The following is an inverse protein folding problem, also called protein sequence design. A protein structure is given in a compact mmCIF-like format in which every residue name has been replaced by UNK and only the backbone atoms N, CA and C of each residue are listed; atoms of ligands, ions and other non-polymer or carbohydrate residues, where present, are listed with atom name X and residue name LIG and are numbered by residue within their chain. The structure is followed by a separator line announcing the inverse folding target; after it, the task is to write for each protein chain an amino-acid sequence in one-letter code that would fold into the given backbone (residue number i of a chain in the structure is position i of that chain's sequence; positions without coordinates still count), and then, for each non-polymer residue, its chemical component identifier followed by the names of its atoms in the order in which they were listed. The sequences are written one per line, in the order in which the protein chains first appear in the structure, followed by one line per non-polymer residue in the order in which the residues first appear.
data_IF_754573604261
#
_entry.id   IF_754573604261
#
_cell.length_a   1.000
_cell.length_b   1.000
_cell.length_c   1.000
_cell.angle_alpha   90.00
_cell.angle_beta   90.00
_cell.angle_gamma   90.00
#
_symmetry.space_group_name_H-M   'P 1'
#
loop_
_entity.id
_entity.type
_entity.pdbx_description
1 polymer ?
#
# COMPACT_ATOMS: atom_id res chain seq x y z
N UNK A 1 -18.19 16.62 0.76
CA UNK A 1 -19.50 16.17 2.22
C UNK A 1 -19.62 14.83 1.30
N UNK A 2 -19.26 13.24 2.18
CA UNK A 2 -19.09 12.42 1.30
C UNK A 2 -20.85 11.71 2.47
N UNK A 3 -21.55 11.24 1.91
CA UNK A 3 -22.91 10.34 2.17
C UNK A 3 -22.29 9.31 2.87
N UNK A 4 -22.31 9.07 4.23
CA UNK A 4 -22.07 7.58 4.78
C UNK A 4 -23.12 6.68 4.95
N UNK A 5 -23.49 5.88 3.34
CA UNK A 5 -24.28 5.36 2.65
C UNK A 5 -24.56 4.30 4.22
N UNK A 6 -23.58 3.45 4.69
CA UNK A 6 -23.98 2.37 5.89
C UNK A 6 -24.25 3.26 6.56
N UNK A 7 -24.18 4.21 7.54
CA UNK A 7 -25.14 4.46 8.17
C UNK A 7 -26.43 5.15 7.95
N UNK A 8 -26.85 5.77 6.90
CA UNK A 8 -28.34 6.07 6.40
C UNK A 8 -29.19 4.16 6.62
N UNK A 9 -27.73 2.98 5.77
CA UNK A 9 -28.87 2.04 5.94
C UNK A 9 -29.03 1.48 7.56
N UNK A 10 -27.90 1.94 8.44
CA UNK A 10 -28.22 1.44 9.53
C UNK A 10 -29.73 2.25 10.33
N UNK A 11 -29.71 3.62 9.47
CA UNK A 11 -30.83 4.58 10.57
C UNK A 11 -32.35 3.83 10.08
N UNK A 12 -31.92 3.59 8.50
CA UNK A 12 -33.40 3.07 8.52
C UNK A 12 -33.71 1.77 8.58
N UNK A 13 -33.31 0.74 9.20
CA UNK A 13 -32.53 -0.66 10.03
C UNK A 13 -33.44 -0.36 11.24
N UNK A 14 -33.28 0.99 12.11
CA UNK A 14 -33.24 1.12 13.47
C UNK A 14 -35.32 1.39 13.07
N UNK A 15 -34.89 2.31 11.85
CA UNK A 15 -36.59 3.04 11.68
C UNK A 15 -37.64 2.24 11.44
N UNK A 16 -37.27 1.31 10.62
CA UNK A 16 -37.98 0.16 10.39
C UNK A 16 -38.34 -0.84 11.96
N UNK A 17 -37.29 -0.67 12.77
CA UNK A 17 -38.06 -1.50 14.35
C UNK A 17 -37.00 -2.79 14.11
N UNK A 18 -36.28 -2.63 13.06
CA UNK A 18 -35.12 -4.05 13.25
C UNK A 18 -34.45 -4.08 14.82
N UNK A 19 -34.14 -2.91 15.19
CA UNK A 19 -33.04 -2.36 15.88
C UNK A 19 -31.96 -2.78 16.14
N UNK A 20 -30.68 -2.07 16.50
CA UNK A 20 -29.35 -2.29 16.45
C UNK A 20 -29.33 -4.16 17.17
N UNK A 21 -28.28 -4.83 16.87
CA UNK A 21 -27.75 -6.14 16.50
C UNK A 21 -29.25 -7.28 15.67
N UNK A 22 -29.24 -6.85 15.13
CA UNK A 22 -30.54 -7.46 13.61
C UNK A 22 -29.53 -8.29 12.84
N UNK A 23 -29.59 -9.38 12.40
CA UNK A 23 -29.15 -10.04 11.19
C UNK A 23 -28.89 -8.68 10.22
N UNK A 24 -29.83 -7.60 9.56
CA UNK A 24 -29.97 -6.87 8.85
C UNK A 24 -28.71 -5.95 9.03
N UNK A 25 -28.51 -5.85 10.06
CA UNK A 25 -27.71 -4.82 10.39
C UNK A 25 -26.01 -5.22 10.59
N UNK A 26 -26.08 -7.02 10.56
CA UNK A 26 -24.73 -7.49 10.39
C UNK A 26 -24.61 -7.72 9.18
N UNK A 27 -25.28 -7.77 8.01
CA UNK A 27 -25.51 -8.02 6.78
C UNK A 27 -25.23 -6.93 5.82
N UNK A 28 -25.61 -5.64 6.39
CA UNK A 28 -25.09 -4.46 6.45
C UNK A 28 -23.35 -4.10 6.40
N UNK A 29 -23.47 -4.23 7.39
CA UNK A 29 -21.74 -3.63 8.27
C UNK A 29 -20.41 -5.08 7.50
N UNK A 30 -21.45 -6.34 7.30
CA UNK A 30 -20.64 -7.12 6.44
C UNK A 30 -20.31 -7.42 5.16
N UNK A 31 -21.36 -6.14 4.45
CA UNK A 31 -21.24 -5.95 3.55
C UNK A 31 -20.15 -4.81 2.70
N UNK A 32 -20.10 -3.90 3.99
CA UNK A 32 -19.46 -2.59 3.81
C UNK A 32 -17.52 -2.62 3.99
N UNK A 33 -17.26 -3.99 5.02
CA UNK A 33 -15.81 -4.46 5.52
C UNK A 33 -15.76 -5.40 3.70
N UNK A 34 -16.83 -6.53 3.58
CA UNK A 34 -16.52 -7.44 2.01
C UNK A 34 -15.91 -6.68 1.02
N UNK A 35 -17.05 -5.23 0.43
CA UNK A 35 -16.59 -4.42 -0.15
C UNK A 35 -15.44 -3.78 -0.03
N UNK A 36 -15.08 -3.33 0.86
CA UNK A 36 -13.56 -2.64 0.91
C UNK A 36 -12.37 -3.74 1.02
N UNK A 37 -12.48 -4.30 1.51
CA UNK A 37 -11.90 -6.09 0.92
C UNK A 37 -11.54 -5.84 -0.40
N UNK A 38 -12.34 -6.60 -1.08
CA UNK A 38 -12.77 -6.38 -2.85
C UNK A 38 -11.74 -5.16 -3.46
N UNK A 39 -12.24 -3.91 -2.71
CA UNK A 39 -11.45 -2.80 -2.86
C UNK A 39 -9.91 -2.63 -3.01
N UNK A 40 -9.82 -2.77 -2.12
CA UNK A 40 -8.52 -3.24 -1.58
C UNK A 40 -7.44 -4.40 -1.97
N UNK A 41 -8.08 -5.49 -2.45
CA UNK A 41 -7.71 -6.48 -3.59
C UNK A 41 -7.87 -6.07 -4.94
N UNK A 42 -8.73 -5.07 -5.86
CA UNK A 42 -8.79 -4.85 -6.99
C UNK A 42 -7.63 -3.51 -7.27
N UNK A 43 -7.26 -3.05 -6.07
CA UNK A 43 -6.16 -1.69 -6.45
C UNK A 43 -4.79 -2.58 -6.25
N UNK A 44 -4.81 -3.83 -5.83
CA UNK A 44 -3.50 -4.53 -5.37
C UNK A 44 -3.12 -5.09 -6.88
N UNK A 45 -4.42 -5.83 -7.51
CA UNK A 45 -4.06 -6.57 -8.35
C UNK A 45 -3.53 -5.56 -9.40
N UNK A 46 -4.28 -4.06 -9.78
CA UNK A 46 -4.08 -3.25 -10.69
C UNK A 46 -2.58 -2.49 -10.09
N UNK A 47 -2.08 -2.53 -9.34
CA UNK A 47 -1.06 -1.94 -8.59
C UNK A 47 0.18 -3.10 -9.71
N UNK A 48 -0.37 -4.54 -9.00
CA UNK A 48 0.55 -5.59 -9.56
C UNK A 48 0.83 -5.72 -11.02
N UNK A 49 -0.18 -5.72 -11.70
CA UNK A 49 -0.58 -5.70 -13.03
C UNK A 49 0.27 -4.30 -13.83
N UNK A 50 -0.24 -3.21 -13.41
CA UNK A 50 0.86 -2.15 -13.69
C UNK A 50 2.24 -2.01 -13.15
N UNK A 51 2.73 -2.84 -12.64
CA UNK A 51 3.71 -2.50 -11.79
C UNK A 51 4.80 -2.72 -13.12
N UNK A 52 5.32 -1.36 -13.46
CA UNK A 52 6.98 -1.78 -14.64
C UNK A 52 8.36 -1.26 -13.56
N UNK A 53 9.31 -2.71 -13.91
CA UNK A 53 10.44 -2.49 -13.21
C UNK A 53 10.51 -0.72 -13.86
N UNK A 54 11.52 -0.37 -12.41
CA UNK A 54 11.97 0.52 -11.82
C UNK A 54 12.97 0.79 -12.91
N UNK A 55 13.24 1.51 -13.90
CA UNK A 55 14.94 1.85 -14.37
C UNK A 55 15.98 1.73 -13.35
N UNK A 56 17.32 1.58 -14.22
CA UNK A 56 18.27 1.51 -13.05
C UNK A 56 18.72 3.31 -13.11
N UNK A 57 18.52 4.41 -13.36
CA UNK A 57 18.34 5.87 -13.12
C UNK A 57 17.52 5.80 -11.84
N UNK A 58 16.22 5.52 -11.56
CA UNK A 58 15.08 5.39 -10.55
C UNK A 58 16.09 4.27 -9.61
N UNK A 59 16.33 3.47 -9.42
CA UNK A 59 17.13 2.99 -8.55
C UNK A 59 18.07 3.94 -7.75
N UNK A 60 18.93 4.14 -8.81
CA UNK A 60 19.81 5.06 -8.94
C UNK A 60 19.71 6.23 -7.93
N UNK A 61 18.67 6.87 -8.37
CA UNK A 61 18.00 8.18 -7.64
C UNK A 61 17.26 7.77 -6.11
N UNK A 62 16.89 6.52 -6.05
CA UNK A 62 16.15 6.06 -4.56
C UNK A 62 17.24 5.07 -3.69
N UNK A 63 18.41 4.62 -4.14
CA UNK A 63 19.23 4.54 -3.28
C UNK A 63 19.99 5.91 -2.57
N UNK A 64 20.40 6.57 -3.47
CA UNK A 64 20.65 7.71 -3.27
C UNK A 64 20.47 8.69 -2.12
N UNK A 65 18.42 8.82 -2.67
CA UNK A 65 17.75 9.82 -1.19
C UNK A 65 17.79 8.55 -0.25
N UNK A 66 17.53 7.27 0.30
CA UNK A 66 17.49 6.00 1.33
C UNK A 66 19.36 6.26 1.70
N UNK A 67 20.20 6.27 1.38
CA UNK A 67 21.33 6.09 2.04
C UNK A 67 21.31 7.76 2.55
N UNK A 68 20.77 9.11 1.82
CA UNK A 68 21.06 10.18 2.67
C UNK A 68 20.49 10.27 3.95
N UNK A 69 19.10 9.80 4.02
CA UNK A 69 18.04 9.90 4.58
C UNK A 69 18.46 8.83 5.91
N UNK A 70 19.74 7.60 5.76
CA UNK A 70 20.10 6.34 6.63
C UNK A 70 21.47 7.16 7.31
N UNK A 71 22.08 7.86 6.65
CA UNK A 71 23.54 8.39 6.76
C UNK A 71 23.06 9.97 7.70
N UNK A 72 22.00 10.52 7.96
CA UNK A 72 22.01 11.66 8.57
C UNK A 72 23.01 12.74 7.62
N UNK A 73 23.77 12.85 7.12
CA UNK A 73 24.83 13.40 7.08
C UNK A 73 24.81 13.92 5.60
N UNK A 74 24.67 15.17 5.17
CA UNK A 74 24.50 15.69 3.60
C UNK A 74 25.76 15.32 3.00
N UNK A 75 26.43 14.20 2.86
CA UNK A 75 27.52 13.20 2.42
C UNK A 75 27.52 12.95 0.98
N UNK A 76 27.52 13.20 0.37
CA UNK A 76 27.75 12.40 -1.36
C UNK A 76 27.68 11.55 -1.74
N UNK A 77 26.51 11.21 -2.00
CA UNK A 77 26.60 9.52 -2.64
C UNK A 77 28.07 9.63 -3.96
N UNK A 78 28.41 10.55 -4.13
CA UNK A 78 29.64 10.67 -4.88
C UNK A 78 31.12 10.16 -4.44
N UNK A 79 30.67 9.91 -2.65
CA UNK A 79 31.72 9.40 -2.29
C UNK A 79 31.87 8.29 -1.37
N UNK A 80 30.52 7.73 -1.65
CA UNK A 80 30.42 5.56 -0.97
C UNK A 80 30.85 5.52 -1.78
N UNK A 81 31.37 4.01 -1.63
CA UNK A 81 32.50 3.37 -1.83
C UNK A 81 31.45 2.20 -3.07
N UNK A 82 31.72 1.56 -3.55
CA UNK A 82 31.01 0.34 -4.88
C UNK A 82 29.93 -0.53 -4.02
N UNK A 83 30.65 -1.16 -3.05
CA UNK A 83 29.92 -1.64 -2.11
C UNK A 83 28.77 -1.73 -1.08
N UNK A 84 28.99 -0.08 -1.05
CA UNK A 84 27.87 0.87 0.14
C UNK A 84 27.07 0.95 -1.32
N UNK A 85 27.28 1.64 -2.37
CA UNK A 85 26.02 1.84 -3.60
C UNK A 85 25.62 0.65 -3.81
N UNK A 86 26.40 -0.55 -4.17
CA UNK A 86 25.60 -1.40 -4.47
C UNK A 86 24.75 -2.37 -3.77
N UNK A 87 24.72 -2.17 -1.65
CA UNK A 87 23.97 -2.55 -1.52
C UNK A 87 22.48 -1.47 -1.11
N UNK A 88 22.81 -0.36 -1.65
CA UNK A 88 21.77 0.63 -1.31
C UNK A 88 20.91 0.35 -2.34
N UNK A 89 21.30 0.22 -3.91
CA UNK A 89 20.74 -0.53 -5.22
C UNK A 89 19.88 -1.43 -4.84
N UNK A 90 20.28 -2.61 -4.39
CA UNK A 90 19.62 -3.67 -3.73
C UNK A 90 18.87 -3.32 -2.34
N UNK A 91 18.83 -2.60 -1.78
CA UNK A 91 17.73 -1.59 -1.16
C UNK A 91 16.37 -1.18 -1.41
N UNK A 92 16.72 -0.24 -2.43
CA UNK A 92 15.76 0.61 -3.54
C UNK A 92 15.22 -0.18 -4.23
N UNK A 93 16.13 -1.18 -4.67
CA UNK A 93 15.11 -2.22 -5.31
C UNK A 93 13.82 -3.10 -5.21
N UNK A 94 14.32 -3.39 -3.89
CA UNK A 94 13.59 -3.65 -2.95
C UNK A 94 12.34 -3.45 -2.48
N UNK A 95 12.98 -1.92 -1.95
CA UNK A 95 11.70 -1.32 -1.76
C UNK A 95 10.72 -0.89 -2.83
N UNK A 96 11.00 -0.35 -3.83
CA UNK A 96 10.11 -0.12 -5.12
C UNK A 96 9.38 -1.38 -5.33
N UNK A 97 9.63 -2.60 -5.00
CA UNK A 97 8.97 -3.83 -5.58
C UNK A 97 7.88 -4.09 -3.95
N UNK A 98 8.34 -3.46 -3.31
CA UNK A 98 7.42 -3.57 -2.07
C UNK A 98 6.53 -2.79 -2.38
N UNK A 99 6.44 -1.34 -2.67
CA UNK A 99 5.42 0.03 -2.92
C UNK A 99 5.24 -0.79 -3.91
N UNK A 100 5.29 -1.14 -5.28
CA UNK A 100 4.25 -1.63 -6.41
C UNK A 100 4.03 -3.25 -6.31
N UNK A 101 4.33 -3.41 -4.87
CA UNK A 101 3.41 -5.04 -5.30
C UNK A 101 3.94 -5.82 -5.87
N UNK A 102 4.96 -6.11 -6.35
CA UNK A 102 5.98 -6.90 -7.02
C UNK A 102 6.78 -7.61 -6.19
N UNK A 103 6.58 -7.56 -4.78
CA UNK A 103 7.58 -8.18 -4.36
C UNK A 103 6.49 -9.51 -3.50
N UNK A 104 7.63 -10.43 -3.15
CA UNK A 104 6.27 -11.64 -3.17
C UNK A 104 7.47 -12.36 -1.84
N UNK A 105 6.50 -12.45 -0.96
CA UNK A 105 7.44 -13.08 0.29
C UNK A 105 7.76 -14.46 0.13
N UNK A 106 7.55 -14.98 -1.10
CA UNK A 106 7.87 -16.88 -1.75
C UNK A 106 8.93 -16.68 -1.95
N UNK A 107 9.56 -15.85 -2.46
CA UNK A 107 10.84 -15.86 -3.21
C UNK A 107 12.54 -16.31 -2.46
N UNK A 108 12.47 -16.16 -0.87
CA UNK A 108 13.11 -16.64 0.13
C UNK A 108 13.24 -18.23 0.79
#
# INVERSE_FOLDING_TARGET
MSIDITQQALNALADAGLGNDSPAEAYVIGYAQGHDDALALAVRIERTISAQPASAEEIERLACILYSDWSGLAFDWEHADEDSRAYWRLVAEAAWNAITGAWRPEDE
#
